data_IF_608691348084
#
_entry.id   IF_608691348084
#
_cell.length_a   1.000
_cell.length_b   1.000
_cell.length_c   1.000
_cell.angle_alpha   90.00
_cell.angle_beta   90.00
_cell.angle_gamma   90.00
#
_symmetry.space_group_name_H-M   'P 1'
#
loop_
_entity.id
_entity.type
_entity.pdbx_description
1 polymer ?
#
# COMPACT_ATOMS: atom_id res chain seq x y z
N UNK A 1 -17.41 -19.08 36.76
CA UNK A 1 -16.86 -17.82 35.88
C UNK A 1 -15.76 -17.68 35.57
N UNK A 2 -14.91 -17.82 34.52
CA UNK A 2 -13.87 -17.40 33.79
C UNK A 2 -14.00 -16.62 32.52
N UNK A 3 -13.09 -15.32 32.44
CA UNK A 3 -13.03 -14.77 31.04
C UNK A 3 -12.25 -15.67 29.94
N UNK A 4 -12.94 -15.95 28.89
CA UNK A 4 -12.21 -17.02 27.99
C UNK A 4 -11.00 -16.61 27.73
N UNK A 5 -10.02 -17.70 27.10
CA UNK A 5 -8.89 -16.99 26.71
C UNK A 5 -9.32 -16.17 24.96
N UNK A 6 -8.37 -15.53 24.41
CA UNK A 6 -8.66 -14.72 23.67
C UNK A 6 -9.82 -13.50 23.37
N UNK A 7 -10.69 -13.70 24.58
CA UNK A 7 -11.66 -12.55 24.75
C UNK A 7 -10.75 -11.04 24.69
N UNK A 8 -11.62 -10.07 23.53
CA UNK A 8 -11.01 -8.86 23.57
C UNK A 8 -11.07 -8.30 23.91
N UNK A 9 -10.02 -7.58 24.42
CA UNK A 9 -10.07 -6.46 25.52
C UNK A 9 -9.39 -5.00 25.07
N UNK A 10 -9.19 -3.91 25.92
CA UNK A 10 -8.18 -3.03 25.67
C UNK A 10 -6.49 -3.13 25.60
N UNK A 11 -6.15 -2.86 24.54
CA UNK A 11 -5.29 -2.77 24.36
C UNK A 11 -3.75 -1.87 23.70
N UNK A 12 -2.80 -1.66 23.73
CA UNK A 12 -1.91 -1.38 22.55
C UNK A 12 -2.46 -1.55 21.33
N UNK A 13 -2.64 -0.25 20.53
CA UNK A 13 -2.67 -0.41 18.81
C UNK A 13 -1.39 0.17 18.53
N UNK A 14 -1.10 -0.97 17.08
CA UNK A 14 0.41 -0.58 16.88
C UNK A 14 1.42 -1.15 17.38
N UNK A 15 2.83 -0.82 16.94
CA UNK A 15 3.27 -1.08 15.85
C UNK A 15 3.11 -2.33 15.40
N UNK A 16 2.48 -2.62 14.67
CA UNK A 16 2.24 -4.22 13.55
C UNK A 16 2.77 -3.84 12.24
N UNK A 17 3.81 -4.92 11.90
CA UNK A 17 3.99 -4.76 10.25
C UNK A 17 2.64 -5.52 9.67
N UNK A 18 2.01 -4.73 8.86
CA UNK A 18 1.18 -4.69 7.96
C UNK A 18 1.75 -4.92 6.41
N UNK A 19 0.85 -6.04 5.59
CA UNK A 19 1.20 -6.04 4.35
C UNK A 19 0.03 -5.61 3.48
N UNK A 20 0.43 -4.86 2.52
CA UNK A 20 -0.91 -4.40 1.40
C UNK A 20 -0.74 -5.51 0.27
N UNK A 21 -1.48 -6.44 0.10
CA UNK A 21 -0.98 -7.53 -1.11
C UNK A 21 -1.43 -7.14 -2.52
N UNK A 22 -0.76 -7.50 -3.39
CA UNK A 22 -1.27 -7.46 -5.15
C UNK A 22 -1.63 -5.66 -5.48
N UNK A 23 -0.51 -4.36 -4.81
CA UNK A 23 -0.89 -3.14 -5.44
C UNK A 23 -0.58 -3.03 -6.55
N UNK A 24 -0.84 -2.18 -7.40
CA UNK A 24 -0.93 -2.27 -8.65
C UNK A 24 0.19 -0.77 -8.71
N UNK A 25 1.30 -1.27 -9.73
CA UNK A 25 2.76 -0.37 -9.99
C UNK A 25 1.69 0.73 -11.41
N UNK A 26 1.26 2.01 -10.98
CA UNK A 26 1.01 2.82 -12.23
C UNK A 26 2.11 3.41 -13.14
N UNK A 27 3.32 3.72 -12.63
CA UNK A 27 4.40 4.15 -13.14
C UNK A 27 5.77 4.04 -11.90
N UNK A 28 6.58 3.66 -12.55
CA UNK A 28 8.19 3.77 -12.00
C UNK A 28 9.01 4.32 -12.81
N UNK A 29 9.96 5.68 -12.27
CA UNK A 29 10.84 6.65 -12.77
C UNK A 29 12.35 6.54 -11.92
N UNK A 30 13.25 6.07 -12.82
CA UNK A 30 14.77 5.82 -12.19
C UNK A 30 15.28 6.97 -12.07
N UNK A 31 15.29 7.90 -13.13
CA UNK A 31 15.74 9.30 -12.85
C UNK A 31 15.54 10.23 -11.40
N UNK A 32 13.97 10.18 -11.12
CA UNK A 32 13.36 10.91 -10.18
C UNK A 32 13.69 10.31 -8.44
N UNK A 33 13.48 8.57 -9.20
CA UNK A 33 13.59 8.09 -7.54
C UNK A 33 11.91 7.61 -6.87
N UNK A 34 10.95 7.65 -7.82
CA UNK A 34 9.68 7.44 -6.96
C UNK A 34 9.08 6.18 -8.06
N UNK A 35 8.17 5.32 -7.72
CA UNK A 35 7.31 4.52 -7.47
C UNK A 35 5.80 5.15 -7.63
N UNK A 36 5.27 5.23 -8.22
CA UNK A 36 3.66 5.25 -8.11
C UNK A 36 2.77 3.97 -8.14
N UNK A 37 1.84 3.80 -6.93
CA UNK A 37 1.05 2.50 -6.50
C UNK A 37 -0.03 3.17 -6.38
N UNK A 38 -1.04 2.27 -6.86
CA UNK A 38 -2.24 2.44 -6.81
C UNK A 38 -3.07 2.29 -5.08
N UNK A 39 -2.96 3.23 -4.52
CA UNK A 39 -3.87 3.53 -3.03
C UNK A 39 -2.83 3.75 -2.30
N UNK A 40 -2.77 2.70 -0.95
CA UNK A 40 -1.78 3.73 0.52
C UNK A 40 -1.40 2.12 0.98
N UNK A 41 -0.37 2.52 1.37
CA UNK A 41 1.13 1.95 1.65
C UNK A 41 0.93 2.10 3.64
N UNK A 42 1.11 0.90 4.28
CA UNK A 42 1.57 1.02 5.30
C UNK A 42 1.96 1.98 6.21
N UNK A 43 1.63 2.88 7.13
CA UNK A 43 2.88 3.49 7.84
C UNK A 43 2.88 5.27 7.70
N UNK A 44 3.25 5.56 8.53
CA UNK A 44 3.65 7.62 8.00
C UNK A 44 4.14 7.82 6.71
N UNK A 45 4.18 8.96 6.52
CA UNK A 45 5.24 9.58 5.09
C UNK A 45 6.51 9.36 5.97
N UNK A 46 7.55 9.04 4.95
CA UNK A 46 8.63 8.58 4.99
C UNK A 46 9.67 7.80 5.85
N UNK A 47 8.00 6.77 6.09
CA UNK A 47 8.51 5.68 6.41
C UNK A 47 9.48 4.61 5.50
N UNK A 48 10.36 3.71 6.10
CA UNK A 48 10.94 2.39 5.34
C UNK A 48 9.70 1.51 5.07
N UNK A 49 10.08 1.14 3.97
CA UNK A 49 8.62 -0.13 2.93
C UNK A 49 9.59 -0.97 2.24
N UNK A 50 9.07 -2.31 2.81
CA UNK A 50 9.78 -3.59 1.83
C UNK A 50 8.61 -3.78 1.15
N UNK A 51 9.35 -3.63 -0.58
CA UNK A 51 8.59 -3.88 -1.61
C UNK A 51 9.50 -5.76 -2.09
N UNK A 52 8.03 -6.66 -1.83
CA UNK A 52 8.68 -7.61 -2.91
C UNK A 52 7.47 -8.20 -4.25
N UNK A 53 7.57 -9.03 -4.75
CA UNK A 53 7.21 -9.63 -5.58
C UNK A 53 5.87 -10.12 -5.13
N UNK A 54 4.48 -10.18 -5.90
CA UNK A 54 3.33 -10.61 -4.95
C UNK A 54 3.46 -12.68 -5.43
N UNK A 55 3.05 -12.38 -4.01
CA UNK A 55 2.96 -14.16 -3.85
C UNK A 55 2.08 -15.23 -4.58
N UNK A 56 0.64 -14.23 -4.63
CA UNK A 56 -0.74 -14.28 -5.03
C UNK A 56 -0.73 -14.44 -6.29
N UNK A 57 -1.07 -15.27 -7.30
CA UNK A 57 -1.50 -15.18 -8.86
C UNK A 57 -2.67 -14.14 -9.23
N UNK A 58 -2.47 -13.41 -9.46
CA UNK A 58 -3.76 -12.28 -9.92
C UNK A 58 -4.64 -13.12 -11.57
N UNK A 59 -5.72 -13.18 -11.35
CA UNK A 59 -6.19 -13.94 -12.47
C UNK A 59 -7.02 -12.67 -13.31
N UNK A 60 -7.41 -11.07 -13.37
CA UNK A 60 -7.36 -10.52 -14.19
C UNK A 60 -6.05 -9.45 -13.95
N UNK A 61 -5.80 -9.03 -15.29
CA UNK A 61 -5.19 -7.88 -14.90
C UNK A 61 -5.65 -6.73 -14.51
N UNK A 62 -4.70 -5.86 -13.14
CA UNK A 62 -5.04 -4.71 -13.50
C UNK A 62 -5.17 -3.18 -14.80
N UNK A 63 -5.94 -2.98 -14.68
CA UNK A 63 -6.08 -1.83 -15.61
C UNK A 63 -5.52 -0.48 -14.86
N UNK A 64 -4.71 -0.36 -15.65
CA UNK A 64 -3.96 1.30 -15.08
C UNK A 64 -4.52 2.31 -15.74
N UNK A 65 -4.88 3.16 -15.21
CA UNK A 65 -5.41 3.98 -15.71
C UNK A 65 -4.68 5.49 -16.08
N UNK A 66 -4.51 5.73 -17.30
CA UNK A 66 -3.75 7.12 -17.25
C UNK A 66 -3.41 8.36 -16.20
N UNK A 67 -2.54 8.45 -16.15
CA UNK A 67 -2.78 9.86 -15.12
C UNK A 67 -3.11 10.71 -15.57
N UNK A 68 -3.90 11.71 -15.25
CA UNK A 68 -4.31 12.75 -15.53
C UNK A 68 -3.25 14.08 -14.78
N UNK A 69 -2.41 14.73 -15.60
CA UNK A 69 -1.87 15.33 -15.14
C UNK A 69 -1.93 17.02 -15.18
N UNK A 70 -2.92 17.42 -14.03
CA UNK A 70 -2.85 18.61 -13.31
C UNK A 70 -2.25 20.00 -13.64
N UNK A 71 -1.01 19.42 -13.67
CA UNK A 71 0.31 20.54 -13.79
C UNK A 71 -0.31 21.51 -15.28
N UNK A 72 -0.90 20.86 -16.01
CA UNK A 72 -1.18 21.60 -17.43
C UNK A 72 -2.43 23.05 -16.87
N UNK A 73 -3.12 23.13 -16.13
CA UNK A 73 -4.34 23.70 -15.96
C UNK A 73 -4.34 25.10 -15.87
N UNK A 74 -3.26 25.65 -15.64
CA UNK A 74 -2.48 27.18 -15.37
C UNK A 74 -1.41 27.53 -15.62
N UNK A 75 -1.22 27.68 -16.54
CA UNK A 75 -1.24 28.93 -17.83
C UNK A 75 -2.25 29.27 -18.92
#
# INVERSE_FOLDING_TARGET
>A
NRVIPGKTMSGHWGPHQATIENITVIASNAEKGYILVKGGVPGPKKSIVMIRSAILTQFKKPEVKELVDRSKKGE
#
